data_IF_991019233507
#
_entry.id   IF_991019233507
#
_cell.length_a   1.000
_cell.length_b   1.000
_cell.length_c   1.000
_cell.angle_alpha   90.00
_cell.angle_beta   90.00
_cell.angle_gamma   90.00
#
_symmetry.space_group_name_H-M   'P 1'
#
loop_
_entity.id
_entity.type
_entity.pdbx_description
1 polymer ?
#
# COMPACT_ATOMS: atom_id res chain seq x y z
N UNK A 1 -12.04 17.50 48.94
CA UNK A 1 -12.90 16.30 48.84
C UNK A 1 -13.19 15.13 47.68
N UNK A 2 -12.79 15.65 46.57
CA UNK A 2 -12.46 14.84 45.44
C UNK A 2 -11.64 13.32 44.94
N UNK A 3 -10.51 13.95 45.96
CA UNK A 3 -9.37 12.97 46.01
C UNK A 3 -9.54 11.76 46.15
N UNK A 4 -10.24 12.09 48.17
CA UNK A 4 -10.25 11.07 48.43
C UNK A 4 -11.84 10.13 48.87
N UNK A 5 -12.52 10.70 47.55
CA UNK A 5 -13.73 10.17 47.16
C UNK A 5 -13.54 8.99 46.44
N UNK A 6 -12.07 9.19 45.28
CA UNK A 6 -12.12 8.41 44.30
C UNK A 6 -10.76 7.18 44.65
N UNK A 7 -10.24 7.24 46.29
CA UNK A 7 -9.06 6.68 45.98
C UNK A 7 -9.83 5.55 47.40
N UNK A 8 -11.07 6.10 48.05
CA UNK A 8 -11.92 5.44 48.72
C UNK A 8 -12.78 4.04 48.37
N UNK A 9 -13.27 4.62 46.89
CA UNK A 9 -14.05 3.83 45.59
C UNK A 9 -13.17 2.94 45.47
N UNK A 10 -11.95 3.39 44.65
CA UNK A 10 -11.17 2.17 44.26
C UNK A 10 -10.51 1.23 45.51
N UNK A 11 -10.36 1.27 47.06
CA UNK A 11 -9.81 0.21 47.43
C UNK A 11 -11.21 -0.26 47.69
N UNK A 12 -12.08 0.14 47.83
CA UNK A 12 -13.65 -0.42 47.82
C UNK A 12 -13.90 -1.90 46.56
N UNK A 13 -13.69 -1.16 45.43
CA UNK A 13 -13.67 -2.31 44.43
C UNK A 13 -12.57 -2.88 44.45
N UNK A 14 -11.40 -2.45 45.03
CA UNK A 14 -9.98 -3.51 44.89
C UNK A 14 -10.99 -5.10 45.67
N UNK A 15 -11.30 -4.77 46.97
CA UNK A 15 -11.25 -5.59 47.62
C UNK A 15 -12.44 -6.40 47.24
N UNK A 16 -13.38 -5.75 46.55
CA UNK A 16 -14.81 -6.40 46.67
C UNK A 16 -14.23 -7.46 45.04
N UNK A 17 -13.86 -6.92 44.44
CA UNK A 17 -13.12 -8.45 43.21
C UNK A 17 -12.16 -9.00 44.12
N UNK A 18 -11.47 -8.58 45.11
CA UNK A 18 -10.53 -9.62 45.76
C UNK A 18 -11.44 -10.41 46.51
N UNK A 19 -12.64 -10.29 47.18
CA UNK A 19 -13.82 -11.06 47.66
C UNK A 19 -14.11 -11.87 46.58
N UNK A 20 -15.11 -11.69 45.37
CA UNK A 20 -15.08 -12.23 44.52
C UNK A 20 -14.33 -13.20 43.79
N UNK A 21 -13.01 -12.84 43.29
CA UNK A 21 -12.15 -13.88 42.83
C UNK A 21 -11.76 -15.16 43.88
N UNK A 22 -11.76 -14.77 45.14
CA UNK A 22 -11.45 -15.95 46.10
C UNK A 22 -12.73 -16.68 46.48
N UNK A 23 -14.07 -16.44 45.92
CA UNK A 23 -15.15 -17.10 46.27
C UNK A 23 -15.15 -18.01 45.37
N UNK A 24 -14.73 -17.77 44.17
CA UNK A 24 -15.25 -18.60 42.72
C UNK A 24 -16.45 -17.95 42.97
N UNK A 25 -16.83 -17.52 41.40
CA UNK A 25 -18.57 -16.86 40.67
C UNK A 25 -19.45 -18.03 41.21
N UNK A 26 -19.20 -19.24 41.07
CA UNK A 26 -20.08 -20.34 41.13
C UNK A 26 -20.80 -21.05 42.59
N UNK A 27 -19.90 -20.66 43.52
CA UNK A 27 -20.18 -20.81 44.57
C UNK A 27 -20.97 -19.47 45.53
N UNK A 28 -20.39 -18.56 44.76
CA UNK A 28 -21.05 -17.07 45.50
C UNK A 28 -22.88 -17.45 45.47
N UNK A 29 -23.08 -17.49 43.90
CA UNK A 29 -24.36 -17.50 43.66
C UNK A 29 -25.55 -18.63 44.89
N UNK A 30 -24.41 -19.98 45.15
CA UNK A 30 -25.27 -21.02 45.20
C UNK A 30 -25.80 -20.93 46.79
N UNK A 31 -25.22 -19.90 47.62
CA UNK A 31 -25.35 -19.69 49.15
C UNK A 31 -25.52 -18.35 49.14
N UNK A 32 -25.77 -17.31 48.70
CA UNK A 32 -26.45 -15.85 48.46
C UNK A 32 -28.31 -15.72 48.92
N UNK A 33 -27.95 -14.94 49.90
CA UNK A 33 -29.65 -14.76 50.54
C UNK A 33 -29.68 -13.70 49.53
N UNK A 34 -31.07 -13.80 48.91
CA UNK A 34 -31.82 -12.74 48.41
C UNK A 34 -31.78 -11.39 48.58
N UNK A 35 -31.64 -11.06 49.91
CA UNK A 35 -31.29 -9.65 50.17
C UNK A 35 -30.09 -9.32 49.55
N UNK A 36 -28.52 -10.29 48.98
CA UNK A 36 -27.58 -9.68 48.63
C UNK A 36 -27.26 -9.55 47.29
N UNK A 37 -28.33 -10.23 46.74
CA UNK A 37 -28.33 -10.26 45.20
C UNK A 37 -28.85 -8.68 44.79
N UNK A 38 -30.37 -8.42 45.61
CA UNK A 38 -30.67 -6.83 45.78
C UNK A 38 -29.78 -5.99 45.54
N UNK A 39 -28.69 -6.01 46.89
CA UNK A 39 -27.35 -5.12 47.33
C UNK A 39 -26.80 -4.97 45.99
N UNK A 40 -26.35 -6.21 45.11
CA UNK A 40 -25.44 -6.42 44.20
C UNK A 40 -26.28 -5.72 42.79
N UNK A 41 -27.09 -5.82 43.11
CA UNK A 41 -28.05 -5.05 41.57
C UNK A 41 -28.33 -3.46 41.99
N UNK A 42 -28.47 -3.30 42.96
CA UNK A 42 -28.55 -1.56 43.64
C UNK A 42 -27.09 -0.65 43.30
N UNK A 43 -26.08 -1.94 43.62
CA UNK A 43 -24.81 -1.39 42.99
C UNK A 43 -24.61 -1.09 41.83
N UNK A 44 -24.76 -2.01 40.95
CA UNK A 44 -24.68 -1.72 39.33
C UNK A 44 -25.58 -1.09 39.03
N UNK A 45 -26.67 -0.65 39.60
CA UNK A 45 -27.60 0.59 39.16
C UNK A 45 -26.87 1.51 39.84
N UNK A 46 -26.51 1.74 40.71
CA UNK A 46 -25.55 3.26 41.55
C UNK A 46 -24.49 3.10 40.37
N UNK A 47 -23.88 2.27 39.97
CA UNK A 47 -22.53 2.25 39.31
C UNK A 47 -22.93 2.52 37.67
N UNK A 48 -23.66 1.98 37.20
CA UNK A 48 -24.92 2.37 35.82
C UNK A 48 -24.76 4.03 35.87
N UNK A 49 -25.74 4.92 36.95
CA UNK A 49 -25.86 5.96 37.47
C UNK A 49 -24.83 6.85 37.25
N UNK A 50 -23.63 6.49 38.00
CA UNK A 50 -22.55 7.25 38.49
C UNK A 50 -22.01 7.20 36.72
N UNK A 51 -21.67 5.97 36.01
CA UNK A 51 -20.93 5.99 34.62
C UNK A 51 -21.69 6.90 33.74
N UNK A 52 -23.29 7.12 34.15
CA UNK A 52 -23.92 8.23 33.09
C UNK A 52 -23.58 9.43 33.69
N UNK A 53 -23.41 9.73 34.79
CA UNK A 53 -22.94 11.13 35.29
C UNK A 53 -21.22 11.34 35.34
N UNK A 54 -20.57 10.18 35.14
CA UNK A 54 -19.27 10.45 34.23
C UNK A 54 -19.03 10.95 33.12
N UNK A 55 -19.96 10.95 31.88
CA UNK A 55 -20.28 11.21 30.92
C UNK A 55 -19.94 12.82 30.59
N UNK A 56 -19.16 13.29 30.50
CA UNK A 56 -17.91 14.42 30.24
C UNK A 56 -19.49 15.51 29.74
N UNK A 57 -19.82 16.53 30.10
CA UNK A 57 -20.79 17.32 29.67
C UNK A 57 -20.44 18.56 28.37
N UNK A 58 -19.71 17.19 27.18
CA UNK A 58 -19.55 17.49 26.24
C UNK A 58 -20.04 16.72 25.07
N UNK A 59 -20.28 15.48 25.72
CA UNK A 59 -20.66 14.55 24.65
C UNK A 59 -21.93 14.29 24.20
N UNK A 60 -22.25 14.87 22.96
CA UNK A 60 -23.25 14.88 21.94
C UNK A 60 -23.70 13.73 21.21
N UNK A 61 -24.84 13.08 21.81
CA UNK A 61 -25.35 11.80 21.42
C UNK A 61 -25.43 11.53 19.88
N UNK A 62 -26.15 12.43 19.14
CA UNK A 62 -26.18 13.03 17.57
C UNK A 62 -24.44 13.03 16.93
N UNK A 63 -23.10 13.10 17.30
CA UNK A 63 -22.52 13.25 17.08
C UNK A 63 -21.19 11.99 17.85
N UNK A 64 -21.06 10.90 16.67
CA UNK A 64 -20.51 9.91 17.62
C UNK A 64 -19.45 9.92 17.18
N UNK A 65 -18.74 10.09 15.94
CA UNK A 65 -17.63 10.09 15.51
C UNK A 65 -16.65 11.26 16.55
N UNK A 66 -17.04 12.54 16.49
CA UNK A 66 -16.97 13.51 17.39
C UNK A 66 -16.19 13.06 19.29
N UNK A 67 -17.59 12.72 19.77
CA UNK A 67 -17.44 11.69 21.16
C UNK A 67 -16.14 10.97 20.71
N UNK A 68 -16.07 10.12 19.63
CA UNK A 68 -14.68 8.76 20.10
C UNK A 68 -13.64 9.86 19.61
N UNK A 69 -13.62 11.07 18.77
CA UNK A 69 -12.14 11.51 19.01
C UNK A 69 -11.74 12.20 19.83
N UNK A 70 -12.71 12.69 20.55
CA UNK A 70 -12.45 13.16 22.01
C UNK A 70 -12.67 12.68 23.02
N UNK A 71 -12.64 11.31 23.17
CA UNK A 71 -12.53 10.19 24.22
C UNK A 71 -11.08 9.44 23.86
N UNK A 72 -10.44 9.90 22.41
CA UNK A 72 -9.17 8.93 21.88
C UNK A 72 -8.19 10.39 22.66
N UNK A 73 -8.38 11.55 22.20
CA UNK A 73 -7.52 12.49 22.58
C UNK A 73 -7.48 12.72 24.25
N UNK A 74 -8.33 12.73 24.66
CA UNK A 74 -8.24 12.34 26.30
C UNK A 74 -7.41 11.58 26.59
N UNK A 75 -7.89 10.63 26.37
CA UNK A 75 -7.50 8.95 27.40
C UNK A 75 -5.47 9.22 26.51
N UNK A 76 -5.62 9.70 25.60
CA UNK A 76 -4.05 9.47 24.83
C UNK A 76 -3.31 10.81 25.24
N UNK A 77 -3.57 11.38 26.09
CA UNK A 77 -3.29 12.46 26.94
C UNK A 77 -2.67 13.51 25.64
N UNK A 78 -3.26 13.70 24.59
CA UNK A 78 -2.67 14.97 23.60
C UNK A 78 -3.32 15.87 24.37
N UNK A 79 -2.90 17.46 24.41
CA UNK A 79 -3.29 18.50 24.66
C UNK A 79 -4.21 18.82 22.74
N UNK A 80 -5.39 19.35 22.82
CA UNK A 80 -6.24 20.14 21.60
C UNK A 80 -7.35 21.23 22.14
N UNK A 81 -7.48 21.64 20.88
CA UNK A 81 -8.78 22.64 21.46
C UNK A 81 -9.73 22.39 20.06
N UNK A 82 -10.70 22.35 20.49
CA UNK A 82 -12.28 22.20 19.88
C UNK A 82 -12.71 23.72 18.85
N UNK A 83 -13.00 23.61 17.96
CA UNK A 83 -13.00 24.61 16.68
C UNK A 83 -14.65 24.78 16.37
N UNK A 84 -15.75 25.31 17.51
CA UNK A 84 -16.76 25.63 17.56
C UNK A 84 -17.30 26.68 17.10
N UNK A 85 -18.26 26.04 16.09
CA UNK A 85 -19.28 25.28 15.97
C UNK A 85 -19.05 23.65 14.95
N UNK A 86 -18.07 23.92 14.63
CA UNK A 86 -17.51 22.62 13.71
C UNK A 86 -17.51 21.42 14.68
N UNK A 87 -17.28 20.21 14.48
CA UNK A 87 -16.97 19.10 15.04
C UNK A 87 -15.41 18.89 14.43
N UNK A 88 -14.68 19.51 14.84
CA UNK A 88 -13.26 19.96 14.46
C UNK A 88 -11.95 19.67 16.29
N UNK A 89 -11.15 18.77 15.94
CA UNK A 89 -10.24 19.16 16.80
C UNK A 89 -8.93 19.76 16.25
N UNK A 90 -8.46 20.76 16.79
CA UNK A 90 -7.05 21.47 16.35
C UNK A 90 -5.80 21.08 17.69
N UNK A 91 -5.22 20.50 16.92
CA UNK A 91 -3.54 19.58 17.51
C UNK A 91 -2.53 20.39 17.24
N UNK A 92 -1.90 20.92 18.51
CA UNK A 92 -0.72 20.94 18.17
C UNK A 92 0.55 19.86 18.33
N UNK A 93 1.08 20.14 17.45
CA UNK A 93 1.96 18.51 17.28
C UNK A 93 3.73 18.98 17.54
N UNK A 94 4.59 18.50 18.17
CA UNK A 94 5.76 18.51 17.78
C UNK A 94 6.39 16.87 17.94
N UNK A 95 7.03 17.17 16.35
CA UNK A 95 7.28 16.12 15.71
C UNK A 95 9.36 15.94 15.78
N UNK A 96 10.05 15.21 15.12
CA UNK A 96 11.66 15.37 15.38
C UNK A 96 12.00 16.66 14.49
N UNK A 97 11.10 16.55 13.36
CA UNK A 97 11.71 17.72 12.08
C UNK A 97 10.88 19.31 12.42
N UNK A 98 9.98 19.11 13.14
CA UNK A 98 9.41 20.44 13.43
C UNK A 98 8.29 20.77 13.93
N UNK A 99 7.31 21.61 13.95
CA UNK A 99 6.44 21.49 14.52
C UNK A 99 5.72 22.05 13.71
N UNK A 100 4.19 21.62 13.75
CA UNK A 100 2.92 21.85 13.19
C UNK A 100 1.28 21.69 13.86
N UNK A 101 0.77 22.21 12.63
CA UNK A 101 -0.72 22.05 13.51
C UNK A 101 -1.49 20.35 12.98
N UNK A 102 -2.14 19.98 13.73
CA UNK A 102 -3.12 19.06 13.05
C UNK A 102 -4.67 19.28 13.50
N UNK A 103 -5.52 18.73 12.47
CA UNK A 103 -6.87 18.61 12.51
C UNK A 103 -7.52 17.71 12.67
N UNK A 104 -8.32 17.32 13.02
CA UNK A 104 -9.39 15.90 13.28
C UNK A 104 -10.62 16.67 13.53
N UNK A 105 -11.29 15.64 12.08
CA UNK A 105 -12.49 16.70 11.46
C UNK A 105 -13.55 15.22 11.70
N UNK A 106 -14.38 15.42 12.55
CA UNK A 106 -15.19 14.47 12.17
C UNK A 106 -16.85 15.18 11.24
N UNK A 107 -16.86 14.15 10.36
CA UNK A 107 -17.78 14.21 9.04
C UNK A 107 -18.81 13.12 9.61
N UNK A 108 -20.07 13.70 10.39
CA UNK A 108 -21.15 12.97 10.97
C UNK A 108 -21.92 12.25 9.69
N UNK A 109 -22.68 13.22 9.36
CA UNK A 109 -23.04 13.14 8.11
C UNK A 109 -22.77 12.22 7.00
N UNK A 110 -21.34 12.25 6.50
CA UNK A 110 -20.90 11.41 5.48
C UNK A 110 -20.25 10.09 6.10
N UNK A 111 -20.05 9.91 7.66
CA UNK A 111 -19.74 9.03 8.20
C UNK A 111 -18.35 8.93 8.11
N UNK A 112 -17.16 10.00 7.84
CA UNK A 112 -16.40 10.05 8.08
C UNK A 112 -15.11 10.24 8.68
N UNK A 113 -14.28 10.28 9.26
CA UNK A 113 -12.81 10.74 10.30
C UNK A 113 -12.15 10.57 9.02
N UNK A 114 -11.50 12.13 9.32
CA UNK A 114 -10.49 12.90 8.55
C UNK A 114 -9.54 13.72 9.76
N UNK A 115 -8.18 13.14 9.19
CA UNK A 115 -6.90 14.01 9.82
C UNK A 115 -5.98 14.37 9.01
N UNK A 116 -5.52 15.95 9.32
CA UNK A 116 -4.55 16.58 8.53
C UNK A 116 -3.62 16.94 9.75
N UNK A 117 -2.58 16.70 9.13
CA UNK A 117 -1.02 17.15 9.49
C UNK A 117 -0.98 18.37 8.52
N UNK A 118 -0.96 19.93 8.90
CA UNK A 118 -0.26 21.06 8.33
C UNK A 118 0.88 20.70 8.09
N UNK A 119 1.61 20.91 6.67
CA UNK A 119 2.53 21.26 6.55
C UNK A 119 3.30 22.83 7.47
N UNK A 120 4.36 23.03 8.07
CA UNK A 120 4.61 24.39 8.69
C UNK A 120 4.92 25.07 7.91
N UNK A 121 5.66 24.53 6.39
CA UNK A 121 6.13 25.53 5.44
C UNK A 121 4.81 25.41 3.94
N UNK A 122 4.76 26.65 3.70
CA UNK A 122 4.22 26.33 2.40
C UNK A 122 5.33 26.21 1.10
N UNK A 123 4.86 25.76 -0.28
CA UNK A 123 5.36 25.74 -1.47
C UNK A 123 5.39 27.20 -1.97
N UNK A 124 6.44 28.06 -2.48
CA UNK A 124 6.19 29.01 -2.98
C UNK A 124 5.94 28.87 -4.12
N UNK A 125 5.43 30.12 -5.33
CA UNK A 125 4.69 29.41 -6.73
C UNK A 125 6.08 28.70 -7.47
N UNK A 126 7.22 29.16 -7.62
CA UNK A 126 8.28 28.92 -8.18
C UNK A 126 8.46 27.30 -7.79
N UNK A 127 8.44 26.44 -6.57
CA UNK A 127 8.84 25.63 -5.91
C UNK A 127 7.50 24.49 -6.33
N UNK A 128 6.18 24.82 -6.95
CA UNK A 128 5.03 23.78 -6.73
C UNK A 128 5.42 23.06 -7.52
N UNK A 129 5.47 22.84 -8.63
CA UNK A 129 6.08 21.94 -9.84
C UNK A 129 6.74 21.23 -9.08
N UNK A 130 8.09 21.49 -8.71
CA UNK A 130 9.06 20.52 -7.88
C UNK A 130 8.28 19.49 -6.79
N UNK A 131 7.35 20.49 -6.13
CA UNK A 131 7.23 19.76 -4.84
C UNK A 131 5.88 18.83 -5.16
N UNK A 132 5.14 19.59 -6.27
CA UNK A 132 4.35 18.66 -6.52
C UNK A 132 4.77 17.18 -7.04
N UNK A 133 5.77 17.20 -7.52
CA UNK A 133 6.84 16.22 -8.48
C UNK A 133 7.15 15.39 -7.13
N UNK A 134 7.29 16.06 -6.07
CA UNK A 134 8.07 14.95 -4.64
C UNK A 134 6.81 14.42 -4.21
N UNK A 135 5.59 15.26 -3.86
CA UNK A 135 4.59 14.46 -3.13
C UNK A 135 3.72 13.75 -4.08
N UNK A 136 4.01 13.58 -5.59
CA UNK A 136 3.45 12.43 -6.19
C UNK A 136 4.56 11.15 -6.24
N UNK A 137 5.64 11.34 -5.96
CA UNK A 137 6.86 10.47 -6.07
C UNK A 137 6.43 9.75 -4.70
N UNK A 138 6.46 10.42 -3.65
CA UNK A 138 6.12 10.11 -1.87
C UNK A 138 4.81 9.24 -2.13
N UNK A 139 3.72 9.41 -2.59
CA UNK A 139 2.39 8.67 -3.05
C UNK A 139 2.38 7.53 -2.88
N UNK A 140 3.59 7.64 -4.23
CA UNK A 140 3.51 5.98 -5.06
C UNK A 140 3.79 4.95 -4.03
N UNK A 141 2.92 3.94 -3.80
CA UNK A 141 2.87 3.03 -2.70
C UNK A 141 2.74 3.30 -1.41
N UNK A 142 2.30 4.19 -1.22
CA UNK A 142 1.74 5.15 0.19
C UNK A 142 0.28 4.17 0.36
N UNK A 143 0.40 3.39 1.41
CA UNK A 143 -0.47 2.70 1.79
C UNK A 143 -1.59 3.31 2.92
N UNK A 144 -1.45 3.69 3.29
CA UNK A 144 -2.47 5.05 4.13
C UNK A 144 -2.18 5.86 4.57
N UNK A 145 -3.25 6.90 3.96
CA UNK A 145 -3.12 8.55 3.31
C UNK A 145 -2.53 9.06 2.38
N UNK A 146 -2.05 9.74 2.64
CA UNK A 146 -1.48 10.61 0.91
C UNK A 146 -0.95 11.75 1.58
N UNK A 147 0.01 12.79 0.81
CA UNK A 147 0.78 14.17 0.75
C UNK A 147 -0.73 14.58 -0.37
N UNK A 148 -0.99 16.45 0.11
CA UNK A 148 -1.92 17.22 -0.48
C UNK A 148 -1.05 18.54 -1.10
N UNK A 149 -1.48 19.11 -2.14
CA UNK A 149 -0.57 20.25 -2.52
C UNK A 149 -1.83 21.54 -2.76
N UNK A 150 -2.37 22.23 -2.14
CA UNK A 150 -3.34 22.89 -2.95
C UNK A 150 -2.47 24.09 -3.84
N UNK A 151 -2.26 24.03 -5.04
CA UNK A 151 -1.51 24.19 -6.08
C UNK A 151 -1.81 25.90 -6.30
N UNK A 152 -2.92 25.97 -5.67
CA UNK A 152 -3.16 27.96 -5.75
C UNK A 152 -2.13 28.45 -4.87
N UNK A 153 -2.12 27.99 -3.97
CA UNK A 153 -1.30 28.69 -2.22
C UNK A 153 -0.12 28.08 -1.57
N UNK A 154 -0.23 27.04 -2.26
CA UNK A 154 1.24 26.07 -1.81
C UNK A 154 0.86 25.28 -0.53
N UNK A 155 -0.39 25.40 -0.01
CA UNK A 155 -0.04 24.55 1.40
C UNK A 155 -0.13 23.15 1.13
N UNK A 156 0.63 22.73 1.70
CA UNK A 156 1.15 21.03 1.87
C UNK A 156 0.12 20.52 3.19
N UNK A 157 -0.07 19.18 2.92
CA UNK A 157 -0.95 18.59 4.01
C UNK A 157 -0.96 16.99 3.66
N UNK A 158 -0.20 16.14 5.14
CA UNK A 158 -0.88 15.32 4.79
C UNK A 158 -2.19 14.41 5.64
N UNK A 159 -2.53 13.92 5.16
CA UNK A 159 -4.25 13.54 5.37
C UNK A 159 -4.15 11.78 5.13
N UNK A 160 -5.22 11.36 6.27
CA UNK A 160 -5.40 10.01 6.75
C UNK A 160 -7.17 10.03 7.00
N UNK A 161 -7.83 9.35 6.35
CA UNK A 161 -8.89 9.19 6.48
C UNK A 161 -9.74 7.57 6.58
N UNK A 162 -10.77 7.65 7.01
CA UNK A 162 -11.49 6.25 7.09
C UNK A 162 -13.30 6.32 7.35
N UNK A 163 -14.13 5.40 6.29
CA UNK A 163 -15.20 5.09 6.31
C UNK A 163 -15.74 4.94 7.19
N UNK A 164 -16.73 5.27 8.42
CA UNK A 164 -17.34 4.08 9.08
C UNK A 164 -18.48 4.23 8.89
N UNK A 165 -19.28 3.81 7.87
CA UNK A 165 -20.65 3.88 7.74
C UNK A 165 -21.47 2.42 8.43
N UNK A 166 -20.71 1.17 8.82
CA UNK A 166 -21.07 0.43 9.84
C UNK A 166 -20.47 -0.15 10.47
N UNK A 167 -19.54 0.20 11.42
CA UNK A 167 -18.41 -0.15 12.36
C UNK A 167 -18.54 1.70 13.38
N UNK A 168 -18.43 1.21 14.90
CA UNK A 168 -17.98 1.93 15.16
C UNK A 168 -16.40 2.31 15.20
N UNK A 169 -15.75 3.26 14.91
CA UNK A 169 -14.40 3.68 15.39
C UNK A 169 -14.08 3.74 16.16
N UNK A 170 -13.04 2.44 16.42
CA UNK A 170 -12.64 2.61 17.39
C UNK A 170 -11.36 2.83 17.83
N UNK A 171 -11.04 3.31 19.53
CA UNK A 171 -9.19 3.84 19.94
C UNK A 171 -8.16 3.55 18.85
N UNK A 172 -8.29 2.26 18.53
CA UNK A 172 -6.74 1.78 18.14
C UNK A 172 -7.22 2.08 16.55
N UNK A 173 -8.10 2.05 15.61
CA UNK A 173 -8.20 2.70 14.77
C UNK A 173 -7.63 4.33 14.09
N UNK A 174 -8.66 5.11 15.62
CA UNK A 174 -8.46 6.30 15.43
C UNK A 174 -6.78 6.47 15.89
N UNK A 175 -6.27 5.71 16.66
CA UNK A 175 -4.54 5.56 17.08
C UNK A 175 -3.93 5.24 15.72
N UNK A 176 -4.02 4.82 15.01
CA UNK A 176 -3.42 4.29 13.91
C UNK A 176 -3.35 5.27 12.95
N UNK A 177 -4.30 5.73 12.68
CA UNK A 177 -4.68 6.71 11.64
C UNK A 177 -4.20 8.06 11.97
N UNK A 178 -3.74 8.70 13.37
CA UNK A 178 -3.42 9.75 13.75
C UNK A 178 -1.73 9.55 13.88
N UNK A 179 -1.68 8.63 14.41
CA UNK A 179 0.01 8.00 14.57
C UNK A 179 0.72 7.98 13.42
N UNK A 180 0.32 7.72 12.23
CA UNK A 180 0.67 7.68 11.01
C UNK A 180 0.88 8.41 10.26
N UNK A 181 -0.51 9.30 10.67
CA UNK A 181 0.07 10.46 10.03
C UNK A 181 0.92 11.54 10.15
N UNK A 182 1.01 12.02 11.51
CA UNK A 182 1.94 13.14 12.35
C UNK A 182 3.60 12.11 12.02
N UNK A 183 3.34 10.65 11.94
CA UNK A 183 5.11 10.24 11.46
C UNK A 183 5.30 10.67 10.26
N UNK A 184 4.04 9.93 9.07
CA UNK A 184 4.17 10.77 7.91
C UNK A 184 4.53 11.89 7.49
N UNK A 185 4.10 13.04 8.19
CA UNK A 185 4.56 14.37 7.95
C UNK A 185 6.16 14.63 8.76
N UNK A 186 6.63 14.02 9.84
CA UNK A 186 7.77 14.40 10.33
C UNK A 186 8.28 13.70 9.61
N UNK A 187 8.69 12.59 8.64
CA UNK A 187 9.49 11.62 8.13
C UNK A 187 9.48 11.93 6.85
N UNK A 188 8.93 13.26 5.72
CA UNK A 188 9.29 13.48 4.81
C UNK A 188 9.22 15.12 4.92
N UNK A 189 8.92 15.62 6.06
CA UNK A 189 9.17 17.17 6.25
C UNK A 189 10.60 17.50 6.03
N UNK A 190 11.77 17.10 5.98
CA UNK A 190 12.82 17.43 5.65
C UNK A 190 13.02 17.80 4.10
N UNK A 191 12.08 16.79 3.32
CA UNK A 191 12.77 16.28 1.97
C UNK A 191 11.94 17.41 0.87
N UNK A 192 10.46 17.88 1.83
CA UNK A 192 9.82 19.11 1.30
C UNK A 192 10.67 20.13 1.93
N UNK A 193 11.54 20.66 2.61
CA UNK A 193 11.90 21.67 2.92
C UNK A 193 13.78 21.61 2.16
N UNK A 194 14.28 20.65 1.49
CA UNK A 194 15.00 20.71 1.00
C UNK A 194 14.45 20.91 -0.39
N UNK A 195 13.85 20.68 -0.89
CA UNK A 195 12.77 20.79 -2.62
C UNK A 195 12.51 22.23 -2.55
N UNK A 196 12.13 22.89 -1.40
CA UNK A 196 11.88 23.94 -1.41
C UNK A 196 12.93 25.03 -1.32
N UNK A 197 13.77 24.77 -0.33
CA UNK A 197 15.08 25.45 -0.48
C UNK A 197 16.07 25.80 -1.97
N UNK A 198 15.55 24.37 -2.90
CA UNK A 198 16.41 24.38 -4.10
C UNK A 198 17.53 23.37 -3.75
N UNK A 199 18.05 22.83 -2.65
CA UNK A 199 18.83 22.58 -2.86
C UNK A 199 19.30 20.56 -3.42
N UNK A 200 18.40 20.60 -3.86
CA UNK A 200 18.10 19.32 -4.27
C UNK A 200 16.83 18.73 -4.93
N UNK A 201 17.03 17.81 -6.21
CA UNK A 201 15.75 17.12 -6.77
C UNK A 201 14.76 16.73 -5.96
N UNK A 202 13.55 17.00 -6.28
CA UNK A 202 12.64 15.58 -5.79
C UNK A 202 13.25 14.19 -5.71
N UNK A 203 13.87 13.41 -6.83
CA UNK A 203 14.18 12.28 -6.49
C UNK A 203 15.21 11.91 -5.50
N UNK A 204 16.25 12.84 -5.76
CA UNK A 204 17.11 12.99 -4.54
C UNK A 204 16.99 13.15 -3.04
N UNK A 205 15.96 13.63 -2.82
CA UNK A 205 15.10 14.17 -1.29
C UNK A 205 14.54 12.70 -1.19
N UNK A 206 13.87 12.33 -1.95
CA UNK A 206 13.40 10.77 -1.25
C UNK A 206 14.33 9.76 -1.45
N UNK A 207 15.51 9.66 -2.10
CA UNK A 207 16.59 8.67 -2.19
C UNK A 207 17.16 9.00 -0.29
N UNK A 208 17.24 10.00 0.15
CA UNK A 208 18.07 10.23 1.65
C UNK A 208 17.01 9.97 2.60
N UNK A 209 15.68 9.74 2.11
CA UNK A 209 14.82 9.63 3.36
C UNK A 209 14.60 8.33 3.18
N UNK A 210 14.83 7.69 2.18
CA UNK A 210 14.45 5.81 1.91
C UNK A 210 15.46 5.18 1.43
N UNK A 211 16.52 5.31 1.81
CA UNK A 211 17.83 4.87 1.28
C UNK A 211 17.93 3.74 0.61
N UNK A 212 17.10 2.54 0.91
CA UNK A 212 17.23 1.34 0.63
C UNK A 212 15.71 0.89 -0.24
N UNK A 213 15.13 1.99 -0.81
CA UNK A 213 14.35 1.62 -2.41
C UNK A 213 15.22 1.45 -3.47
N UNK A 214 16.15 1.36 -3.53
CA UNK A 214 17.48 1.22 -4.37
C UNK A 214 17.25 0.29 -5.58
N UNK A 215 16.55 0.89 -6.62
CA UNK A 215 17.35 0.57 -7.90
C UNK A 215 16.94 1.79 -9.15
N UNK A 216 17.09 2.90 -8.48
CA UNK A 216 17.81 3.68 -9.64
C UNK A 216 19.44 4.42 -9.81
N UNK A 217 20.43 3.71 -10.27
CA UNK A 217 21.34 4.20 -10.65
C UNK A 217 21.73 3.85 -11.86
N UNK A 218 21.89 5.11 -12.87
CA UNK A 218 22.43 4.78 -14.29
C UNK A 218 23.86 4.79 -14.02
N UNK A 219 24.75 3.94 -14.30
CA UNK A 219 26.09 4.00 -14.75
C UNK A 219 25.93 4.30 -16.24
N UNK A 220 26.19 5.25 -16.48
CA UNK A 220 27.20 4.96 -18.10
C UNK A 220 28.54 4.35 -17.38
N UNK A 221 29.26 3.64 -18.04
CA UNK A 221 30.77 3.37 -18.87
C UNK A 221 30.58 2.62 -19.86
N UNK A 222 31.45 3.17 -20.99
CA UNK A 222 31.38 2.07 -21.94
C UNK A 222 32.27 1.09 -21.62
N UNK A 223 32.38 -0.10 -22.44
CA UNK A 223 33.43 -0.89 -23.23
C UNK A 223 32.76 -1.45 -23.77
N UNK A 224 33.24 -1.25 -25.49
CA UNK A 224 33.35 -2.22 -26.60
C UNK A 224 34.09 -3.96 -26.44
N UNK A 225 33.31 -4.93 -27.06
CA UNK A 225 34.20 -6.24 -27.61
C UNK A 225 32.97 -6.65 -28.36
N UNK A 226 34.40 -7.42 -29.52
CA UNK A 226 34.01 -7.54 -31.07
C UNK A 226 33.39 -8.94 -31.13
N UNK A 227 32.26 -9.52 -31.60
CA UNK A 227 32.28 -10.31 -32.70
C UNK A 227 32.89 -11.72 -32.47
N UNK A 228 32.17 -12.79 -32.97
CA UNK A 228 32.33 -13.44 -33.86
C UNK A 228 31.07 -14.54 -33.60
N UNK A 229 30.96 -15.35 -35.42
CA UNK A 229 30.19 -16.61 -35.69
C UNK A 229 30.70 -17.95 -35.42
N UNK A 230 29.99 -18.79 -35.43
CA UNK A 230 29.76 -19.54 -36.17
C UNK A 230 29.06 -21.02 -35.36
N UNK A 231 27.93 -21.24 -36.21
CA UNK A 231 27.10 -22.80 -36.59
C UNK A 231 27.43 -23.44 -35.70
N UNK A 232 26.21 -24.64 -35.62
CA UNK A 232 26.15 -26.56 -35.65
C UNK A 232 25.23 -27.15 -34.68
N UNK A 233 24.27 -27.38 -35.05
CA UNK A 233 23.49 -28.33 -34.19
C UNK A 233 22.30 -29.11 -34.83
N UNK A 234 22.54 -30.19 -34.91
CA UNK A 234 21.65 -31.55 -34.40
C UNK A 234 22.48 -32.55 -33.90
N UNK A 235 21.72 -33.92 -33.52
CA UNK A 235 19.95 -33.76 -33.77
C UNK A 235 19.72 -33.93 -31.77
N UNK A 236 18.57 -33.64 -31.65
CA UNK A 236 17.47 -34.17 -30.61
C UNK A 236 17.74 -34.99 -29.47
N UNK A 237 17.12 -34.15 -28.11
CA UNK A 237 17.08 -35.30 -27.02
C UNK A 237 15.79 -34.42 -26.94
N UNK A 238 14.84 -35.51 -26.43
CA UNK A 238 13.64 -35.42 -26.02
C UNK A 238 13.67 -34.75 -24.55
N UNK A 239 12.89 -33.52 -24.49
CA UNK A 239 12.56 -32.82 -23.24
C UNK A 239 11.14 -32.53 -23.40
N UNK A 240 10.68 -33.11 -22.05
CA UNK A 240 9.98 -32.84 -21.26
C UNK A 240 8.89 -31.70 -21.41
N UNK A 241 7.83 -31.28 -20.91
CA UNK A 241 6.86 -30.66 -21.46
C UNK A 241 7.31 -29.22 -20.71
N UNK A 242 8.18 -28.34 -20.69
CA UNK A 242 8.06 -26.70 -20.33
C UNK A 242 6.80 -26.34 -20.73
N UNK A 243 6.00 -25.23 -19.91
CA UNK A 243 5.49 -24.60 -20.38
C UNK A 243 6.44 -23.57 -20.96
N UNK A 244 6.88 -23.66 -22.24
CA UNK A 244 7.38 -22.54 -23.19
C UNK A 244 6.81 -21.27 -22.81
N UNK A 245 7.91 -20.80 -22.78
CA UNK A 245 8.10 -19.02 -23.34
C UNK A 245 7.30 -18.72 -24.64
N UNK A 246 7.09 -19.66 -25.63
CA UNK A 246 6.45 -19.33 -26.79
C UNK A 246 5.27 -19.66 -26.59
N UNK A 247 4.74 -20.05 -25.50
CA UNK A 247 2.95 -20.24 -25.51
C UNK A 247 2.37 -19.09 -24.65
N UNK A 248 3.38 -18.27 -24.18
CA UNK A 248 2.69 -17.37 -22.97
C UNK A 248 2.46 -16.21 -24.09
N UNK A 249 1.04 -15.43 -24.00
CA UNK A 249 0.55 -14.18 -24.51
C UNK A 249 1.95 -13.32 -24.55
N UNK A 250 1.81 -12.56 -25.69
CA UNK A 250 3.13 -11.82 -25.88
C UNK A 250 2.87 -10.69 -24.46
N UNK A 251 1.94 -9.71 -24.39
CA UNK A 251 2.08 -9.29 -23.12
C UNK A 251 2.22 -9.63 -21.77
N UNK A 252 2.65 -10.89 -21.90
CA UNK A 252 2.95 -11.63 -20.63
C UNK A 252 4.47 -11.45 -20.62
N UNK A 253 5.48 -11.99 -21.93
CA UNK A 253 6.52 -11.92 -22.16
C UNK A 253 7.36 -10.21 -21.88
N UNK A 254 6.54 -9.75 -22.30
CA UNK A 254 7.01 -7.81 -21.88
C UNK A 254 7.27 -7.79 -20.72
N UNK A 255 8.45 -6.90 -20.59
CA UNK A 255 8.01 -5.66 -19.05
C UNK A 255 7.79 -4.76 -19.22
N UNK A 256 6.93 -3.83 -18.18
CA UNK A 256 6.23 -2.71 -18.26
C UNK A 256 6.70 -1.75 -18.51
N UNK A 257 8.20 -1.47 -18.42
CA UNK A 257 9.15 -0.69 -18.94
C UNK A 257 8.56 -0.93 -20.78
N UNK A 258 9.03 -1.65 -21.39
CA UNK A 258 8.89 -2.03 -23.01
C UNK A 258 7.77 -2.05 -23.28
N UNK A 259 6.45 -2.06 -22.28
CA UNK A 259 5.07 -1.65 -22.96
C UNK A 259 4.89 -0.34 -22.95
N UNK A 260 5.68 0.24 -21.83
CA UNK A 260 5.11 1.62 -21.68
C UNK A 260 6.13 2.79 -22.82
N UNK A 261 6.93 2.35 -23.31
CA UNK A 261 8.39 2.68 -23.87
C UNK A 261 8.00 2.29 -25.82
N UNK A 262 6.86 1.19 -25.85
CA UNK A 262 6.34 0.74 -27.16
C UNK A 262 5.15 1.74 -27.48
N UNK A 263 4.20 1.73 -26.21
CA UNK A 263 3.29 2.61 -26.45
C UNK A 263 3.30 4.01 -26.72
N UNK A 264 4.38 4.34 -25.78
CA UNK A 264 4.84 6.08 -25.86
C UNK A 264 5.69 6.30 -27.50
N UNK A 265 5.93 5.11 -27.91
CA UNK A 265 7.05 5.03 -29.26
C UNK A 265 5.62 5.19 -30.47
N UNK A 266 4.78 4.50 -30.89
CA UNK A 266 4.19 3.75 -31.35
C UNK A 266 2.61 4.79 -31.26
N UNK A 267 2.16 5.23 -30.24
CA UNK A 267 0.48 5.83 -29.97
C UNK A 267 1.05 7.26 -29.46
N UNK A 268 1.65 7.78 -28.79
CA UNK A 268 1.78 8.93 -28.28
C UNK A 268 2.69 10.08 -29.16
N UNK A 269 3.80 9.57 -30.06
CA UNK A 269 4.97 10.26 -30.48
C UNK A 269 4.06 10.54 -31.59
N UNK A 270 3.82 11.93 -32.21
CA UNK A 270 3.27 12.30 -33.70
C UNK A 270 4.03 11.78 -34.92
N UNK A 271 3.75 11.58 -36.20
CA UNK A 271 4.75 11.25 -37.32
C UNK A 271 5.53 12.65 -37.80
N UNK A 272 5.61 13.65 -37.24
CA UNK A 272 6.96 14.38 -37.44
C UNK A 272 8.09 14.14 -36.17
N UNK A 273 7.58 13.04 -35.40
CA UNK A 273 9.02 13.00 -34.12
C UNK A 273 9.85 11.76 -34.87
N UNK A 274 9.90 11.23 -35.71
CA UNK A 274 10.17 9.67 -36.67
C UNK A 274 11.74 9.75 -35.83
N UNK A 275 12.12 11.10 -35.81
CA UNK A 275 13.66 10.05 -34.72
C UNK A 275 13.69 9.95 -33.86
N UNK A 276 12.75 10.84 -33.24
CA UNK A 276 12.63 10.25 -31.65
C UNK A 276 12.16 8.69 -31.23
N UNK A 277 10.82 8.65 -32.41
CA UNK A 277 9.98 7.08 -32.22
C UNK A 277 11.03 6.50 -32.31
N UNK A 278 12.22 6.32 -33.82
CA UNK A 278 12.61 5.20 -33.91
C UNK A 278 13.74 4.82 -32.92
N UNK A 279 14.70 6.01 -32.20
CA UNK A 279 15.48 5.96 -31.51
C UNK A 279 14.78 5.28 -29.74
N UNK A 280 13.63 5.37 -29.76
CA UNK A 280 13.57 4.77 -28.74
C UNK A 280 13.09 2.96 -28.79
N UNK A 281 12.09 3.02 -29.69
CA UNK A 281 12.06 1.58 -30.55
C UNK A 281 13.10 0.83 -31.05
N UNK A 282 14.40 1.20 -31.42
CA UNK A 282 15.85 0.84 -31.27
C UNK A 282 16.35 0.26 -30.12
N UNK A 283 15.71 1.24 -28.73
CA UNK A 283 16.66 1.25 -27.70
C UNK A 283 15.65 -0.21 -26.72
N UNK A 284 13.96 -0.13 -27.60
CA UNK A 284 13.75 -1.31 -26.60
C UNK A 284 14.14 -2.72 -27.17
N UNK A 285 13.95 -2.25 -29.00
CA UNK A 285 14.93 -4.15 -29.43
C UNK A 285 16.04 -4.27 -29.56
N UNK A 286 16.97 -3.51 -28.60
CA UNK A 286 18.61 -4.23 -28.16
C UNK A 286 18.27 -4.37 -26.94
N UNK A 287 17.29 -3.50 -25.76
CA UNK A 287 16.54 -3.97 -24.31
C UNK A 287 16.23 -5.62 -24.63
N UNK A 288 15.43 -6.01 -25.07
CA UNK A 288 14.88 -7.14 -25.04
C UNK A 288 15.28 -8.15 -26.10
N UNK A 289 16.42 -8.03 -27.13
CA UNK A 289 17.75 -8.94 -27.19
C UNK A 289 18.41 -9.72 -26.20
N UNK A 290 18.90 -8.44 -25.51
CA UNK A 290 19.79 -8.51 -24.17
C UNK A 290 19.12 -9.11 -23.38
N UNK A 291 17.60 -8.83 -22.90
CA UNK A 291 17.01 -9.76 -21.71
C UNK A 291 16.73 -11.11 -22.57
N UNK A 292 16.31 -11.73 -23.54
CA UNK A 292 15.38 -12.75 -23.94
C UNK A 292 16.40 -13.67 -25.22
N UNK A 293 17.64 -12.92 -25.18
CA UNK A 293 18.55 -13.77 -26.56
C UNK A 293 18.19 -13.96 -27.37
N UNK A 294 18.03 -15.29 -28.20
CA UNK A 294 17.75 -15.66 -29.42
C UNK A 294 16.06 -15.58 -29.30
N UNK A 295 15.39 -15.28 -28.56
CA UNK A 295 13.70 -14.87 -28.34
C UNK A 295 13.68 -13.74 -28.43
N UNK A 296 14.04 -12.37 -28.03
CA UNK A 296 14.25 -11.22 -28.31
C UNK A 296 13.53 -10.53 -29.33
N UNK A 297 14.02 -10.80 -30.63
CA UNK A 297 14.22 -10.39 -31.91
C UNK A 297 12.19 -11.17 -32.03
N UNK A 298 12.25 -12.17 -31.88
CA UNK A 298 10.93 -12.96 -32.26
C UNK A 298 10.03 -11.72 -31.34
N UNK A 299 9.65 -12.10 -30.29
CA UNK A 299 9.00 -10.91 -29.23
C UNK A 299 9.37 -9.43 -29.50
N UNK A 300 10.11 -9.26 -29.66
CA UNK A 300 9.57 -7.61 -30.14
C UNK A 300 9.09 -7.46 -31.55
N UNK A 301 9.10 -8.34 -32.49
CA UNK A 301 8.64 -8.45 -34.00
C UNK A 301 6.89 -8.68 -33.42
N UNK A 302 6.81 -9.42 -32.97
CA UNK A 302 5.18 -9.76 -32.22
C UNK A 302 4.63 -8.56 -31.24
N UNK A 303 5.31 -7.91 -30.20
CA UNK A 303 4.90 -6.77 -29.80
C UNK A 303 4.49 -5.75 -30.89
N UNK A 304 5.89 -5.18 -31.57
CA UNK A 304 5.87 -4.14 -32.48
C UNK A 304 4.60 -4.19 -33.45
N UNK A 305 4.22 -5.16 -33.89
CA UNK A 305 3.13 -5.58 -34.66
C UNK A 305 1.71 -5.05 -33.72
N UNK A 306 1.61 -5.78 -32.39
CA UNK A 306 0.12 -5.23 -31.48
C UNK A 306 0.24 -3.82 -31.31
N UNK A 307 1.37 -3.68 -30.83
CA UNK A 307 1.32 -1.84 -30.49
C UNK A 307 1.21 -1.17 -31.57
N UNK A 308 1.58 -1.29 -32.96
CA UNK A 308 1.07 -0.71 -34.24
C UNK A 308 -0.22 -0.99 -34.28
N UNK A 309 -1.14 -1.87 -34.20
CA UNK A 309 -2.33 -2.73 -34.25
C UNK A 309 -3.66 -1.81 -33.37
N UNK A 310 -3.26 -2.17 -32.11
CA UNK A 310 -4.15 -1.91 -31.40
C UNK A 310 -3.78 -0.45 -30.80
N UNK A 311 -4.59 0.22 -30.31
CA UNK A 311 -4.69 1.63 -29.70
C UNK A 311 -5.29 1.50 -28.18
N UNK A 312 -3.96 1.56 -27.05
CA UNK A 312 -4.85 1.68 -25.72
C UNK A 312 -5.03 2.30 -24.97
N UNK A 313 -6.22 2.28 -24.19
CA UNK A 313 -6.45 3.44 -23.40
C UNK A 313 -5.42 3.62 -22.33
N UNK A 314 -5.07 4.44 -21.94
CA UNK A 314 -4.16 4.57 -20.64
C UNK A 314 -4.77 3.94 -19.27
N UNK A 315 -5.73 4.03 -19.07
CA UNK A 315 -6.23 3.00 -17.69
C UNK A 315 -5.89 1.42 -18.08
N UNK A 316 -6.18 1.12 -19.75
CA UNK A 316 -5.74 -0.57 -20.20
C UNK A 316 -4.44 -0.85 -19.91
N UNK A 317 -3.58 0.20 -20.45
CA UNK A 317 -2.06 0.44 -20.14
C UNK A 317 -1.39 -0.16 -18.64
N UNK A 318 -2.25 0.64 -18.25
CA UNK A 318 -1.60 0.53 -16.22
C UNK A 318 -1.95 -1.02 -16.26
N UNK A 319 -2.96 -1.11 -16.67
CA UNK A 319 -3.66 -2.74 -16.14
C UNK A 319 -2.80 -3.96 -16.79
N UNK A 320 -2.35 -3.75 -17.94
CA UNK A 320 -1.55 -4.47 -18.40
C UNK A 320 -0.54 -4.19 -18.29
N UNK A 321 0.79 -3.28 -17.91
CA UNK A 321 1.98 -3.22 -16.94
C UNK A 321 1.84 -3.86 -15.68
N UNK A 322 0.72 -3.75 -14.94
CA UNK A 322 0.55 -4.52 -13.87
C UNK A 322 0.57 -5.81 -13.94
N UNK A 323 -0.30 -6.70 -15.00
CA UNK A 323 -0.68 -8.10 -14.94
C UNK A 323 1.11 -8.52 -15.41
N UNK A 324 1.65 -7.78 -16.42
CA UNK A 324 2.60 -8.13 -17.15
C UNK A 324 3.97 -8.15 -15.76
N UNK A 325 3.61 -7.16 -15.18
CA UNK A 325 4.41 -7.37 -13.61
C UNK A 325 4.48 -8.71 -13.05
N UNK A 326 3.51 -8.82 -12.74
CA UNK A 326 3.33 -10.32 -12.09
C UNK A 326 3.69 -11.61 -12.45
N UNK A 327 2.95 -11.13 -14.14
CA UNK A 327 3.43 -12.53 -14.39
C UNK A 327 4.79 -12.70 -15.08
N UNK A 328 5.69 -11.79 -15.03
CA UNK A 328 7.34 -11.99 -15.10
C UNK A 328 7.89 -12.35 -13.47
N UNK A 329 7.22 -11.95 -12.62
CA UNK A 329 7.57 -12.22 -10.97
C UNK A 329 7.26 -13.77 -10.37
N UNK A 330 6.03 -13.95 -11.43
CA UNK A 330 5.38 -16.00 -11.15
C UNK A 330 6.45 -16.89 -12.06
N UNK A 331 7.13 -16.29 -13.31
CA UNK A 331 7.80 -16.64 -14.25
C UNK A 331 9.36 -17.37 -13.23
N UNK A 332 9.80 -15.74 -12.52
CA UNK A 332 11.13 -15.79 -12.09
C UNK A 332 10.93 -17.01 -10.87
N UNK A 333 9.84 -17.19 -10.00
CA UNK A 333 9.34 -18.15 -9.01
C UNK A 333 9.37 -19.28 -9.31
N UNK A 334 8.77 -19.59 -10.78
CA UNK A 334 9.13 -21.03 -11.28
C UNK A 334 10.14 -21.55 -11.43
N UNK A 335 10.89 -20.76 -12.14
CA UNK A 335 12.38 -20.61 -12.75
C UNK A 335 13.09 -21.31 -11.38
N UNK A 336 13.34 -20.22 -10.55
CA UNK A 336 14.14 -20.70 -9.01
C UNK A 336 13.65 -21.72 -8.46
N UNK A 337 12.41 -22.02 -8.02
CA UNK A 337 12.35 -23.28 -7.72
C UNK A 337 12.42 -24.49 -8.35
N UNK A 338 12.00 -24.73 -9.99
CA UNK A 338 12.60 -25.79 -10.38
C UNK A 338 14.39 -26.16 -11.28
N UNK A 339 15.03 -25.01 -10.64
CA UNK A 339 16.59 -24.89 -10.99
C UNK A 339 16.97 -25.26 -9.60
N UNK A 340 15.99 -25.17 -8.15
CA UNK A 340 16.33 -25.86 -6.99
C UNK A 340 16.39 -27.24 -7.24
N UNK A 341 15.05 -27.96 -7.54
CA UNK A 341 14.57 -29.02 -7.58
C UNK A 341 15.87 -29.88 -8.54
N UNK A 342 16.36 -29.28 -9.38
CA UNK A 342 17.60 -29.83 -10.56
C UNK A 342 18.73 -30.05 -9.38
N UNK A 343 19.23 -29.32 -8.87
CA UNK A 343 20.27 -28.83 -8.14
C UNK A 343 20.03 -29.91 -6.77
N UNK A 344 18.79 -30.36 -6.33
CA UNK A 344 18.68 -31.20 -5.16
C UNK A 344 18.64 -32.63 -4.92
N UNK A 345 17.92 -32.79 -6.34
CA UNK A 345 17.91 -34.66 -6.93
C UNK A 345 16.87 -34.70 -6.66
N UNK A 346 15.75 -35.84 -7.41
CA UNK A 346 14.62 -36.52 -6.53
C UNK A 346 14.37 -36.92 -5.54
N UNK A 347 14.76 -36.23 -4.40
CA UNK A 347 14.57 -36.75 -3.20
C UNK A 347 13.11 -36.80 -3.00
N UNK A 348 12.55 -37.70 -2.14
CA UNK A 348 11.17 -38.28 -2.03
C UNK A 348 10.28 -36.90 -1.13
N UNK A 349 11.14 -35.64 -0.91
CA UNK A 349 11.09 -34.10 -0.06
C UNK A 349 10.30 -33.78 -0.72
N UNK A 350 10.38 -33.66 -1.94
CA UNK A 350 10.11 -32.48 -3.21
C UNK A 350 8.50 -31.85 -3.15
N UNK A 351 7.62 -32.49 -2.36
CA UNK A 351 6.59 -32.40 -2.98
C UNK A 351 5.95 -31.29 -2.46
N UNK A 352 6.42 -30.61 -1.59
CA UNK A 352 5.56 -29.37 -0.95
C UNK A 352 6.19 -28.22 -1.90
N UNK A 353 7.52 -28.30 -3.01
CA UNK A 353 7.84 -27.84 -3.65
C UNK A 353 7.47 -27.49 -5.09
N UNK A 354 7.21 -29.22 -5.54
CA UNK A 354 6.64 -29.56 -6.83
C UNK A 354 5.30 -29.15 -6.68
N UNK A 355 4.33 -29.02 -5.55
CA UNK A 355 2.90 -27.77 -5.23
C UNK A 355 2.91 -26.62 -5.49
N UNK A 356 3.92 -25.71 -5.20
CA UNK A 356 4.27 -24.77 -5.16
C UNK A 356 4.88 -24.21 -6.60
N UNK A 357 5.47 -25.18 -7.11
CA UNK A 357 5.41 -24.96 -8.80
C UNK A 357 4.31 -24.78 -9.76
N UNK A 358 3.57 -25.71 -9.26
CA UNK A 358 1.60 -26.06 -9.94
C UNK A 358 1.04 -25.02 -9.53
N UNK A 359 1.12 -24.48 -8.07
CA UNK A 359 0.08 -23.25 -8.20
C UNK A 359 0.44 -22.11 -8.88
N UNK A 360 2.02 -21.73 -8.71
CA UNK A 360 2.71 -20.87 -9.58
C UNK A 360 2.45 -21.13 -10.95
N UNK A 361 1.99 -21.78 -11.76
CA UNK A 361 1.67 -22.07 -12.78
C UNK A 361 0.22 -21.77 -13.28
N UNK A 362 -0.40 -22.21 -12.12
CA UNK A 362 -2.11 -21.71 -12.42
C UNK A 362 -2.51 -20.64 -12.01
N UNK A 363 -1.34 -19.76 -11.47
CA UNK A 363 -0.94 -18.00 -11.04
C UNK A 363 -1.09 -17.45 -12.32
N UNK A 364 0.19 -18.31 -12.90
CA UNK A 364 0.65 -17.65 -14.43
C UNK A 364 -0.49 -17.65 -15.41
N UNK A 365 -1.36 -18.96 -15.67
CA UNK A 365 -2.10 -18.87 -16.44
C UNK A 365 -3.29 -18.52 -16.57
N UNK A 366 -3.90 -17.92 -14.70
CA UNK A 366 -4.87 -16.97 -14.71
C UNK A 366 -4.43 -15.36 -15.39
N UNK A 367 -2.90 -14.76 -14.99
CA UNK A 367 -2.49 -13.72 -15.08
C UNK A 367 -2.44 -13.49 -16.87
N UNK A 368 -1.69 -14.92 -17.70
CA UNK A 368 -1.58 -14.90 -18.87
C UNK A 368 -3.04 -14.67 -19.48
N UNK A 369 -4.11 -15.33 -19.11
CA UNK A 369 -5.50 -15.06 -19.47
C UNK A 369 -6.26 -13.22 -19.70
N UNK A 370 -5.76 -13.29 -18.38
CA UNK A 370 -5.76 -11.98 -18.48
C UNK A 370 -5.57 -10.84 -19.22
N UNK A 371 -4.12 -10.71 -19.19
CA UNK A 371 -3.56 -10.19 -20.60
C UNK A 371 -3.75 -10.50 -21.72
N UNK A 372 -4.25 -11.67 -22.24
CA UNK A 372 -4.69 -12.00 -23.53
C UNK A 372 -6.32 -11.39 -23.99
N UNK A 373 -7.12 -11.24 -22.64
CA UNK A 373 -8.59 -10.45 -22.69
C UNK A 373 -8.23 -8.88 -22.92
N UNK A 374 -7.60 -8.29 -21.89
CA UNK A 374 -7.25 -6.61 -22.08
C UNK A 374 -7.25 -6.17 -23.40
N UNK A 375 -6.52 -6.24 -24.06
CA UNK A 375 -6.75 -5.63 -25.24
C UNK A 375 -7.71 -5.00 -25.99
N UNK A 376 -8.75 -5.98 -25.97
CA UNK A 376 -10.42 -5.87 -26.95
C UNK A 376 -10.99 -5.80 -25.51
N UNK A 377 -11.07 -5.14 -24.26
CA UNK A 377 -11.68 -5.18 -23.24
C UNK A 377 -12.34 -3.41 -23.37
N UNK A 378 -13.62 -3.28 -23.20
CA UNK A 378 -14.45 -1.91 -23.29
C UNK A 378 -14.37 -1.25 -21.70
N UNK A 379 -13.86 -2.02 -20.70
CA UNK A 379 -13.61 -1.39 -19.35
C UNK A 379 -14.40 -0.47 -18.93
N UNK A 380 -15.55 -1.15 -18.78
CA UNK A 380 -17.16 -0.57 -17.82
C UNK A 380 -16.48 -0.30 -16.30
N UNK A 381 -16.95 0.48 -15.84
CA UNK A 381 -16.19 0.82 -14.26
C UNK A 381 -16.42 -0.01 -13.57
N UNK A 382 -17.78 -0.91 -13.56
CA UNK A 382 -17.99 -2.48 -12.52
C UNK A 382 -16.71 -3.35 -13.00
N UNK A 383 -15.42 -3.69 -14.17
CA UNK A 383 -14.66 -4.24 -14.40
C UNK A 383 -13.98 -3.96 -14.13
N UNK A 384 -13.40 -2.47 -14.05
CA UNK A 384 -12.58 -2.17 -13.35
C UNK A 384 -12.00 -2.47 -12.03
N UNK A 385 -12.71 -2.30 -11.34
CA UNK A 385 -12.85 -2.59 -9.94
C UNK A 385 -12.89 -4.46 -9.44
N UNK A 386 -13.24 -4.90 -10.58
CA UNK A 386 -13.05 -6.71 -10.47
C UNK A 386 -11.15 -6.77 -10.75
N UNK A 387 -10.81 -6.04 -11.70
CA UNK A 387 -9.63 -6.11 -12.12
C UNK A 387 -8.34 -5.56 -10.99
N UNK A 388 -8.83 -4.60 -10.21
CA UNK A 388 -7.91 -4.26 -9.00
C UNK A 388 -8.02 -5.37 -7.73
N UNK A 389 -9.40 -5.66 -7.82
CA UNK A 389 -9.33 -6.37 -6.86
C UNK A 389 -8.58 -7.90 -7.33
N UNK A 390 -8.45 -8.75 -8.46
CA UNK A 390 -8.18 -9.41 -9.01
C UNK A 390 -6.18 -9.13 -8.53
N UNK A 391 -6.13 -7.86 -8.98
CA UNK A 391 -4.71 -7.51 -9.35
C UNK A 391 -4.04 -7.77 -7.84
N UNK A 392 -4.84 -7.12 -6.30
CA UNK A 392 -4.69 -7.55 -5.36
C UNK A 392 -4.32 -9.00 -4.42
N UNK A 393 -5.43 -9.75 -4.73
CA UNK A 393 -5.42 -10.91 -4.61
C UNK A 393 -4.09 -12.17 -5.37
N UNK A 394 -3.75 -11.58 -6.41
CA UNK A 394 -2.29 -11.83 -7.29
C UNK A 394 -1.14 -11.88 -6.52
N UNK A 395 -1.50 -10.21 -5.84
CA UNK A 395 -0.15 -9.41 -5.21
C UNK A 395 0.08 -10.13 -4.00
N UNK A 396 -0.89 -10.79 -3.46
CA UNK A 396 -1.00 -11.41 -1.70
C UNK A 396 -0.52 -12.56 -1.81
N UNK A 397 -1.21 -13.51 -3.00
CA UNK A 397 0.00 -14.97 -3.43
C UNK A 397 1.17 -14.89 -3.80
N UNK A 398 1.57 -14.09 -4.46
CA UNK A 398 3.16 -13.82 -5.12
C UNK A 398 3.83 -13.48 -3.68
N UNK A 399 2.81 -12.28 -3.12
CA UNK A 399 3.86 -12.41 -1.58
C UNK A 399 4.28 -13.20 -0.76
N UNK A 400 3.49 -14.38 -0.63
CA UNK A 400 3.43 -16.02 0.08
C UNK A 400 4.61 -16.40 -0.68
N UNK A 401 4.71 -16.60 -1.83
CA UNK A 401 5.77 -17.71 -2.16
C UNK A 401 7.07 -16.21 -2.27
N UNK A 402 7.23 -15.37 -2.24
CA UNK A 402 8.66 -14.58 -1.95
C UNK A 402 8.96 -15.03 -0.32
N UNK A 403 8.49 -15.51 0.65
CA UNK A 403 8.49 -16.00 1.41
C UNK A 403 9.16 -17.21 1.78
N UNK A 404 8.15 -18.15 1.43
CA UNK A 404 8.48 -19.40 0.47
C UNK A 404 10.14 -20.02 0.30
N UNK A 405 10.06 -19.29 -1.00
CA UNK A 405 11.57 -19.02 -1.42
C UNK A 405 12.33 -18.91 -0.82
N UNK A 406 12.49 -17.62 -0.22
CA UNK A 406 13.23 -17.36 1.07
C UNK A 406 13.50 -18.33 1.99
N UNK A 407 12.46 -19.06 2.10
CA UNK A 407 12.75 -19.75 3.67
C UNK A 407 13.43 -21.37 3.01
N UNK A 408 13.50 -21.40 1.88
CA UNK A 408 14.53 -22.38 0.89
C UNK A 408 16.33 -22.26 0.24
N UNK A 409 16.03 -20.95 0.04
CA UNK A 409 17.36 -20.37 -0.03
C UNK A 409 18.38 -20.29 1.42
#
# INVERSE_FOLDING_TARGET
>A
MVIQAQKVISENLTNFFQSLLNRGFDYAIKESNPASIGEIASFFRELSETSSKISSPDTNPNQPIFNALLNFFRQDNWQFQQLKPEPVLRIPFQGKNGNWNCYAKAREIQQHFVFYSICPITAPESKREAIAEFITRVNYDMIIGNFELEFSVGEIRYKTSVDVKDERLSFKSIKHLVYTNVNMMDKYLPGIISVIAGDILPTSAINQIEPNSSIYQSSDKQEELAFNSSSSSQPDIQQQEKIPERKSHILARLTPDEIGQLHQALQVLEPYQRKQTQAIIEKVKRLMIARLDDLGTEVFDEAFTLFKRVKFPAIILKLIQRYSRMGGQTRLFIQQLQDWVKQSGEVADNSDINLAIEDLEELFGKINKRLEELPTDKLLGEKELIYLIEIEQFREQLAFFTRFIKDIE
#
